data_IF_025299101240
#
_entry.id   IF_025299101240
#
_cell.length_a   1.000
_cell.length_b   1.000
_cell.length_c   1.000
_cell.angle_alpha   90.00
_cell.angle_beta   90.00
_cell.angle_gamma   90.00
#
_symmetry.space_group_name_H-M   'P 1'
#
loop_
_entity.id
_entity.type
_entity.pdbx_description
1 polymer ?
#
# COMPACT_ATOMS: atom_id res chain seq x y z
N UNK A 1 -50.92 0.55 -47.14
CA UNK A 1 -50.48 -0.15 -45.90
C UNK A 1 -49.39 -1.03 -45.50
N UNK A 2 -48.79 -2.09 -46.96
CA UNK A 2 -47.79 -2.68 -46.62
C UNK A 2 -46.69 -2.35 -46.68
N UNK A 3 -46.55 -1.32 -47.08
CA UNK A 3 -45.08 -0.58 -47.83
C UNK A 3 -44.58 -0.09 -46.35
N UNK A 4 -45.15 0.38 -45.27
CA UNK A 4 -45.30 1.38 -44.05
C UNK A 4 -44.73 0.39 -43.09
N UNK A 5 -44.87 -1.06 -42.93
CA UNK A 5 -44.80 -2.42 -42.20
C UNK A 5 -43.67 -2.56 -42.61
N UNK A 6 -43.09 -2.67 -44.40
CA UNK A 6 -41.62 -3.32 -44.16
C UNK A 6 -40.77 -2.24 -43.59
N UNK A 7 -41.05 -0.85 -43.84
CA UNK A 7 -39.97 -0.07 -43.47
C UNK A 7 -40.05 0.07 -42.15
N UNK A 8 -41.03 -0.44 -40.94
CA UNK A 8 -40.89 -0.21 -39.83
C UNK A 8 -39.92 -1.42 -39.13
N UNK A 9 -40.01 -2.45 -39.80
CA UNK A 9 -39.24 -3.94 -39.92
C UNK A 9 -37.95 -3.07 -40.09
N UNK A 10 -37.56 -2.86 -40.76
CA UNK A 10 -36.34 -2.52 -41.32
C UNK A 10 -35.57 -1.76 -40.50
N UNK A 11 -36.22 -0.44 -39.87
CA UNK A 11 -35.93 0.37 -38.71
C UNK A 11 -35.79 -0.29 -37.53
N UNK A 12 -36.47 -0.76 -37.15
CA UNK A 12 -36.42 -1.60 -35.83
C UNK A 12 -35.30 -2.87 -35.71
N UNK A 13 -35.21 -3.64 -37.06
CA UNK A 13 -33.86 -4.35 -36.96
C UNK A 13 -33.08 -3.58 -37.14
N UNK A 14 -32.65 -2.16 -37.62
CA UNK A 14 -31.66 -1.32 -37.70
C UNK A 14 -30.63 -0.80 -36.36
N UNK A 15 -31.56 -0.48 -35.44
CA UNK A 15 -32.18 0.23 -34.55
C UNK A 15 -31.74 -0.84 -33.42
N UNK A 16 -31.92 -1.74 -33.67
CA UNK A 16 -31.54 -2.79 -32.25
C UNK A 16 -30.10 -3.51 -32.72
N UNK A 17 -29.88 -3.87 -33.61
CA UNK A 17 -28.45 -3.98 -33.85
C UNK A 17 -27.24 -3.18 -33.62
N UNK A 18 -27.33 -1.71 -33.46
CA UNK A 18 -26.74 -0.61 -33.41
C UNK A 18 -26.53 -0.63 -31.62
N UNK A 19 -27.82 -0.68 -31.33
CA UNK A 19 -27.59 -1.07 -29.20
C UNK A 19 -27.12 -2.24 -29.20
N UNK A 20 -27.21 -3.25 -29.76
CA UNK A 20 -26.34 -4.40 -29.75
C UNK A 20 -25.24 -4.14 -29.84
N UNK A 21 -24.49 -3.91 -30.64
CA UNK A 21 -22.97 -3.58 -30.91
C UNK A 21 -23.03 -2.25 -29.66
N UNK A 22 -23.52 -1.41 -29.11
CA UNK A 22 -22.89 -0.64 -28.61
C UNK A 22 -22.83 -1.33 -27.29
N UNK A 23 -23.74 -2.59 -26.89
CA UNK A 23 -23.49 -3.08 -25.48
C UNK A 23 -22.45 -4.04 -25.84
N UNK A 24 -22.07 -4.77 -26.49
CA UNK A 24 -21.35 -5.60 -26.83
C UNK A 24 -19.92 -5.24 -26.82
N UNK A 25 -19.58 -4.13 -27.47
CA UNK A 25 -18.33 -2.90 -27.27
C UNK A 25 -18.57 -2.35 -25.61
N UNK A 26 -19.67 -1.69 -24.86
CA UNK A 26 -19.65 -1.60 -23.74
C UNK A 26 -19.00 -2.61 -22.90
N UNK A 27 -19.29 -4.16 -23.29
CA UNK A 27 -18.78 -5.37 -22.33
C UNK A 27 -17.03 -5.54 -22.19
N UNK A 28 -16.07 -4.51 -23.15
CA UNK A 28 -15.22 -5.11 -23.17
C UNK A 28 -14.02 -3.97 -22.00
N UNK A 29 -14.78 -3.18 -21.37
CA UNK A 29 -14.37 -2.57 -19.84
C UNK A 29 -14.52 -3.49 -18.93
N UNK A 30 -13.89 -4.32 -18.99
CA UNK A 30 -13.44 -4.94 -17.54
C UNK A 30 -12.28 -4.04 -17.08
N UNK A 31 -12.71 -2.84 -16.28
CA UNK A 31 -11.19 -2.45 -15.60
C UNK A 31 -10.56 -3.81 -14.60
N UNK A 32 -9.86 -4.43 -15.28
CA UNK A 32 -9.13 -5.67 -15.19
C UNK A 32 -7.84 -5.40 -14.75
N UNK A 33 -7.26 -4.76 -13.51
CA UNK A 33 -5.91 -4.79 -12.40
C UNK A 33 -5.14 -4.57 -13.44
N UNK A 34 -4.93 -3.81 -14.32
CA UNK A 34 -3.46 -3.45 -14.77
C UNK A 34 -3.10 -2.13 -14.12
N UNK A 35 -3.43 -1.90 -12.88
CA UNK A 35 -3.01 -0.83 -11.99
C UNK A 35 -2.36 -1.51 -10.82
N UNK A 36 -2.31 -2.47 -10.29
CA UNK A 36 -1.19 -3.28 -9.94
C UNK A 36 0.07 -3.60 -10.40
N UNK A 37 0.32 -2.08 -11.28
CA UNK A 37 1.91 -2.36 -11.98
C UNK A 37 2.88 -2.54 -11.19
N UNK A 38 3.95 -3.62 -11.54
CA UNK A 38 5.03 -4.00 -10.71
C UNK A 38 5.25 -2.82 -9.59
N UNK A 39 5.04 -2.69 -8.58
CA UNK A 39 5.94 -1.85 -7.70
C UNK A 39 7.31 -2.00 -7.74
N UNK A 40 8.03 -0.59 -8.13
CA UNK A 40 9.53 -1.12 -7.65
C UNK A 40 9.82 -1.51 -6.59
N UNK A 41 10.82 -2.16 -6.58
CA UNK A 41 11.35 -2.93 -5.52
C UNK A 41 12.16 -1.46 -4.63
N UNK A 42 11.92 -0.55 -5.10
CA UNK A 42 12.88 0.41 -4.74
C UNK A 42 11.56 1.21 -3.47
N UNK A 43 9.97 1.24 -4.02
CA UNK A 43 9.16 1.52 -3.46
C UNK A 43 8.60 0.54 -2.29
N UNK A 44 9.03 -0.86 -2.77
CA UNK A 44 8.46 -2.07 -2.25
C UNK A 44 9.23 -1.17 -0.51
N UNK A 45 10.32 -1.82 -0.62
CA UNK A 45 11.73 -1.21 0.05
C UNK A 45 11.27 -0.12 1.09
N UNK A 46 10.97 1.10 0.39
CA UNK A 46 11.01 2.17 1.40
C UNK A 46 9.45 1.52 1.89
N UNK A 47 8.36 1.37 1.74
CA UNK A 47 6.97 0.99 2.15
C UNK A 47 7.38 0.18 3.80
N UNK A 48 7.83 -1.04 3.21
CA UNK A 48 8.22 -2.03 4.15
C UNK A 48 9.12 -1.57 5.33
N UNK A 49 9.94 -0.42 5.19
CA UNK A 49 10.93 0.43 5.90
C UNK A 49 9.66 1.44 6.93
N UNK A 50 9.32 2.13 5.97
CA UNK A 50 8.24 2.75 6.46
C UNK A 50 7.27 2.08 7.88
N UNK A 51 6.87 1.04 7.30
CA UNK A 51 6.24 0.09 8.17
C UNK A 51 6.70 -0.26 9.26
N UNK A 52 8.11 -0.72 9.23
CA UNK A 52 8.78 -1.09 10.45
C UNK A 52 9.31 -0.06 11.23
N UNK A 53 9.24 1.04 10.72
CA UNK A 53 9.77 2.23 11.64
C UNK A 53 8.16 2.35 12.32
N UNK A 54 7.04 2.35 11.91
CA UNK A 54 6.12 2.65 12.48
C UNK A 54 5.38 1.34 13.81
N UNK A 55 5.94 0.54 13.17
CA UNK A 55 5.54 -0.69 14.50
C UNK A 55 6.64 -0.51 15.53
N UNK A 56 8.19 -0.13 15.57
CA UNK A 56 8.74 -0.13 16.34
C UNK A 56 8.28 1.37 17.24
N UNK A 57 7.89 2.29 16.41
CA UNK A 57 7.12 3.19 17.13
C UNK A 57 5.73 3.33 18.25
N UNK A 58 5.06 2.09 17.58
CA UNK A 58 3.68 1.49 18.09
C UNK A 58 5.03 0.80 19.47
N UNK A 59 5.53 0.18 19.36
CA UNK A 59 6.31 -0.50 20.96
C UNK A 59 6.28 0.22 22.02
N UNK A 60 7.05 1.30 21.58
CA UNK A 60 7.41 2.25 22.27
C UNK A 60 6.08 3.12 22.82
N UNK A 61 4.98 2.87 22.12
CA UNK A 61 3.73 3.74 22.77
C UNK A 61 2.79 2.49 24.24
N UNK A 62 3.50 1.22 23.89
CA UNK A 62 3.24 -0.01 25.15
C UNK A 62 4.23 -0.33 25.70
N UNK A 63 5.35 0.08 25.57
CA UNK A 63 6.83 -0.17 26.21
C UNK A 63 7.80 0.32 25.82
N UNK A 64 8.05 0.73 27.41
CA UNK A 64 9.56 1.87 27.55
C UNK A 64 10.06 1.85 28.62
N UNK A 65 10.91 1.38 29.04
CA UNK A 65 12.17 1.78 27.59
C UNK A 65 12.49 0.20 26.16
N UNK A 66 12.73 0.89 25.61
CA UNK A 66 12.98 -0.20 24.41
C UNK A 66 14.34 -0.22 24.19
N UNK A 67 14.79 -1.57 23.71
CA UNK A 67 16.32 -1.40 23.33
C UNK A 67 16.71 -2.42 21.70
N UNK A 68 17.55 -2.17 21.45
CA UNK A 68 17.72 -2.39 20.05
C UNK A 68 16.93 -4.64 20.07
N UNK A 69 17.77 -5.13 21.06
CA UNK A 69 17.17 -6.29 20.83
C UNK A 69 16.22 -6.94 21.74
N UNK A 70 15.52 -6.00 21.62
CA UNK A 70 13.60 -5.95 21.89
C UNK A 70 12.88 -5.92 20.61
N UNK A 71 13.25 -5.01 19.94
CA UNK A 71 12.94 -4.84 18.39
C UNK A 71 13.08 -6.41 17.64
N UNK A 72 14.05 -6.89 17.89
CA UNK A 72 14.59 -8.15 17.14
C UNK A 72 13.52 -8.99 17.89
N UNK A 73 13.31 -9.42 18.89
CA UNK A 73 12.38 -10.34 20.21
C UNK A 73 11.15 -10.02 19.64
N UNK A 74 10.73 -9.19 19.36
CA UNK A 74 9.13 -8.70 19.48
C UNK A 74 9.11 -8.31 17.83
N UNK A 75 9.64 -7.81 16.89
CA UNK A 75 9.26 -7.59 15.45
C UNK A 75 9.76 -8.55 14.58
N UNK A 76 10.95 -9.50 14.93
CA UNK A 76 11.31 -10.27 13.99
C UNK A 76 12.67 -8.95 13.21
N UNK A 77 12.98 -7.73 13.59
CA UNK A 77 14.02 -7.02 12.96
C UNK A 77 15.35 -6.95 13.42
N UNK A 78 16.26 -7.30 12.58
CA UNK A 78 17.37 -7.73 12.55
C UNK A 78 17.81 -6.43 13.93
N UNK A 79 19.11 -6.62 14.68
CA UNK A 79 19.37 -5.25 15.57
C UNK A 79 20.25 -4.33 14.54
N UNK A 80 20.97 -4.61 13.83
CA UNK A 80 21.53 -3.79 13.08
C UNK A 80 20.38 -2.82 11.75
N UNK A 81 19.49 -3.05 11.43
CA UNK A 81 18.57 -2.54 11.04
C UNK A 81 17.72 -1.93 11.64
N UNK A 82 17.05 -2.49 13.00
CA UNK A 82 16.66 -1.51 14.28
C UNK A 82 17.68 -0.67 14.73
N UNK A 83 18.66 -0.50 14.74
CA UNK A 83 19.81 0.71 15.08
C UNK A 83 19.37 1.76 13.93
N UNK A 84 19.18 1.20 12.99
CA UNK A 84 19.37 2.54 11.41
C UNK A 84 17.87 3.03 11.72
N UNK A 85 16.76 2.45 11.70
CA UNK A 85 15.26 2.69 12.18
C UNK A 85 15.52 3.59 13.26
N UNK A 86 15.91 3.37 14.56
CA UNK A 86 16.15 4.36 15.25
C UNK A 86 16.76 5.59 15.10
N UNK A 87 17.67 5.69 14.44
CA UNK A 87 18.38 6.45 13.91
C UNK A 87 17.84 7.93 13.26
N UNK A 88 16.53 7.28 12.25
CA UNK A 88 15.77 7.84 11.24
C UNK A 88 14.77 8.46 12.46
N UNK A 89 14.39 7.74 13.40
CA UNK A 89 13.17 7.98 13.85
C UNK A 89 13.77 9.31 15.13
N UNK A 90 14.92 9.61 15.92
CA UNK A 90 15.66 10.09 16.39
C UNK A 90 15.36 11.49 15.36
N UNK A 91 16.53 11.42 14.17
CA UNK A 91 16.22 12.18 13.38
C UNK A 91 14.81 13.23 12.58
N UNK A 92 14.03 12.14 13.06
CA UNK A 92 12.60 12.51 12.53
C UNK A 92 11.77 13.62 14.15
N UNK A 93 12.49 12.86 14.80
CA UNK A 93 12.05 14.08 16.26
C UNK A 93 11.22 13.08 17.12
N UNK A 94 10.96 11.44 16.50
CA UNK A 94 10.27 10.98 17.32
C UNK A 94 10.16 10.18 18.81
N UNK A 95 11.75 10.22 18.83
CA UNK A 95 12.98 9.21 19.32
C UNK A 95 13.68 9.68 20.16
N UNK A 96 13.98 9.35 21.19
CA UNK A 96 15.18 10.07 22.02
C UNK A 96 16.31 8.58 22.54
N UNK A 97 17.72 8.68 22.10
CA UNK A 97 18.49 7.83 22.37
C UNK A 97 19.07 8.30 24.29
N UNK A 98 18.59 6.87 24.84
CA UNK A 98 19.16 7.30 26.36
C UNK A 98 20.58 6.14 26.57
N UNK A 99 21.50 7.11 27.08
CA UNK A 99 22.67 6.11 27.16
C UNK A 99 23.61 6.30 26.25
N UNK A 100 24.97 6.36 26.22
CA UNK A 100 26.21 6.51 25.04
C UNK A 100 26.39 5.42 24.43
N UNK A 101 26.59 4.27 25.16
CA UNK A 101 27.71 3.20 24.78
C UNK A 101 27.18 1.81 25.37
N UNK A 102 27.02 0.85 24.71
CA UNK A 102 27.03 -0.70 25.36
C UNK A 102 25.77 -1.14 25.81
N UNK A 103 25.49 -1.66 26.75
CA UNK A 103 24.35 -2.24 27.07
C UNK A 103 22.90 -1.55 27.79
N UNK A 104 23.17 -0.07 28.36
CA UNK A 104 22.49 0.69 28.87
C UNK A 104 22.06 1.58 27.93
N UNK A 105 22.56 1.61 26.32
CA UNK A 105 21.25 2.08 25.65
C UNK A 105 19.99 1.65 24.61
N UNK A 106 19.51 2.41 25.48
CA UNK A 106 17.59 2.34 25.10
C UNK A 106 17.24 3.46 24.11
N UNK A 107 15.33 3.20 24.06
CA UNK A 107 15.14 4.39 22.69
C UNK A 107 14.29 4.63 24.02
N UNK A 108 14.16 6.13 23.86
CA UNK A 108 12.54 6.11 24.70
C UNK A 108 11.54 7.50 23.50
N UNK A 109 10.58 7.92 23.66
CA UNK A 109 9.47 8.76 23.15
C UNK A 109 10.05 10.03 23.48
N UNK A 110 11.08 11.27 22.19
CA UNK A 110 10.86 12.17 22.80
C UNK A 110 10.36 13.25 23.33
#
# INVERSE_FOLDING_TARGET
MELFVIFLIGVVAGVGGTLLWQWVVAQKKKPLDTARGKESLIERQKREKEEDKERIYGLLESNTPLTVGHVEMMLGIPESTATRYFDELEKEGKVRQVGTTGRDVHYERA
#
